data_IF_292356485771
#
_entry.id   IF_292356485771
#
_cell.length_a   1.000
_cell.length_b   1.000
_cell.length_c   1.000
_cell.angle_alpha   90.00
_cell.angle_beta   90.00
_cell.angle_gamma   90.00
#
_symmetry.space_group_name_H-M   'P 1'
#
loop_
_entity.id
_entity.type
_entity.pdbx_description
1 polymer ?
#
# COMPACT_ATOMS: atom_id res chain seq x y z
N UNK A 1 0.30 4.64 -19.68
CA UNK A 1 1.32 5.04 -20.46
C UNK A 1 2.47 3.90 -20.25
N UNK A 2 3.38 3.59 -18.94
CA UNK A 2 4.51 2.82 -19.35
C UNK A 2 4.23 1.29 -19.11
N UNK A 3 2.90 0.81 -18.47
CA UNK A 3 2.68 -0.52 -18.88
C UNK A 3 2.94 -1.25 -20.35
N UNK A 4 2.60 -0.71 -21.25
CA UNK A 4 2.50 -1.12 -22.28
C UNK A 4 3.95 -1.66 -22.85
N UNK A 5 4.72 -0.18 -22.43
CA UNK A 5 6.39 -0.28 -22.85
C UNK A 5 7.37 -1.29 -22.34
N UNK A 6 6.46 -1.20 -20.72
CA UNK A 6 7.31 -2.47 -19.99
C UNK A 6 6.94 -3.97 -20.04
N UNK A 7 5.67 -4.00 -20.43
CA UNK A 7 5.85 -5.41 -21.47
C UNK A 7 6.48 -5.73 -22.51
N UNK A 8 6.69 -4.94 -23.47
CA UNK A 8 7.16 -5.37 -25.07
C UNK A 8 8.24 -5.70 -24.46
N UNK A 9 8.93 -4.48 -23.96
CA UNK A 9 10.33 -4.51 -23.43
C UNK A 9 10.75 -5.36 -22.74
N UNK A 10 10.17 -6.17 -21.71
CA UNK A 10 10.41 -6.99 -20.54
C UNK A 10 10.23 -8.50 -21.33
N UNK A 11 9.59 -8.67 -22.59
CA UNK A 11 9.51 -9.82 -23.33
C UNK A 11 10.61 -9.84 -24.13
N UNK A 12 10.96 -8.83 -24.82
CA UNK A 12 12.25 -9.11 -25.66
C UNK A 12 13.32 -9.33 -25.06
N UNK A 13 13.26 -8.70 -23.85
CA UNK A 13 14.51 -8.75 -23.33
C UNK A 13 14.72 -10.62 -22.72
N UNK A 14 13.33 -10.55 -22.28
CA UNK A 14 13.23 -12.04 -21.40
C UNK A 14 13.34 -11.73 -20.12
N UNK A 15 13.07 -10.83 -19.85
CA UNK A 15 13.20 -10.21 -18.32
C UNK A 15 12.29 -11.18 -17.12
N UNK A 16 12.64 -11.43 -15.88
CA UNK A 16 11.26 -11.78 -14.93
C UNK A 16 11.16 -10.60 -13.78
N UNK A 17 11.93 -10.02 -13.62
CA UNK A 17 12.68 -9.30 -12.39
C UNK A 17 12.61 -7.69 -12.83
N UNK A 18 12.51 -6.68 -12.23
CA UNK A 18 12.78 -5.61 -12.73
C UNK A 18 14.33 -5.25 -12.80
N UNK A 19 15.10 -6.15 -11.07
CA UNK A 19 16.53 -6.11 -11.20
C UNK A 19 17.21 -6.44 -12.58
N UNK A 20 16.89 -7.03 -12.79
CA UNK A 20 17.14 -8.13 -14.06
C UNK A 20 16.77 -7.26 -15.33
N UNK A 21 15.86 -6.74 -15.31
CA UNK A 21 15.71 -5.64 -16.70
C UNK A 21 16.85 -4.56 -17.02
N UNK A 22 16.98 -4.27 -15.63
CA UNK A 22 17.61 -3.28 -15.85
C UNK A 22 19.35 -3.74 -15.79
N UNK A 23 19.69 -4.73 -15.67
CA UNK A 23 20.86 -5.39 -15.72
C UNK A 23 21.29 -5.91 -17.38
N UNK A 24 20.37 -6.39 -18.10
CA UNK A 24 19.66 -6.60 -19.20
C UNK A 24 20.00 -5.01 -20.21
N UNK A 25 19.09 -4.50 -19.84
CA UNK A 25 18.89 -3.07 -20.25
C UNK A 25 20.42 -2.23 -20.88
N UNK A 26 21.21 -2.85 -19.61
CA UNK A 26 22.28 -1.57 -19.30
C UNK A 26 23.62 -2.38 -19.47
N UNK A 27 23.40 -3.88 -20.08
CA UNK A 27 24.66 -4.46 -20.04
C UNK A 27 25.47 -4.77 -18.73
N UNK A 28 24.84 -4.48 -17.54
CA UNK A 28 25.78 -4.26 -16.05
C UNK A 28 24.75 -5.04 -15.33
N UNK A 29 25.98 -6.50 -14.81
CA UNK A 29 25.57 -6.95 -13.29
C UNK A 29 25.56 -6.38 -12.43
N UNK A 30 26.50 -5.51 -12.10
CA UNK A 30 26.87 -4.35 -10.73
C UNK A 30 25.27 -3.47 -11.00
N UNK A 31 24.96 -3.25 -11.68
CA UNK A 31 23.57 -2.53 -11.68
C UNK A 31 22.33 -3.60 -11.15
N UNK A 32 22.51 -4.66 -11.74
CA UNK A 32 21.68 -5.15 -11.09
C UNK A 32 21.43 -5.92 -9.83
N UNK A 33 22.49 -6.46 -9.46
CA UNK A 33 22.70 -6.82 -7.51
C UNK A 33 22.67 -5.41 -7.16
N UNK A 34 23.04 -4.01 -7.39
CA UNK A 34 22.38 -3.11 -6.15
C UNK A 34 21.10 -2.60 -6.27
N UNK A 35 20.66 -3.31 -7.87
CA UNK A 35 19.22 -2.57 -7.95
C UNK A 35 18.34 -3.79 -7.04
N UNK A 36 18.78 -5.02 -7.21
CA UNK A 36 18.61 -6.59 -6.21
C UNK A 36 18.12 -5.65 -4.41
N UNK A 37 19.39 -5.55 -4.35
CA UNK A 37 19.42 -4.68 -2.67
C UNK A 37 18.80 -3.94 -2.50
N UNK A 38 18.33 -2.56 -3.50
CA UNK A 38 17.80 -1.44 -3.18
C UNK A 38 16.23 -1.90 -2.95
N UNK A 39 15.55 -2.54 -3.74
CA UNK A 39 14.60 -3.68 -4.02
C UNK A 39 14.33 -4.01 -2.59
N UNK A 40 15.10 -4.79 -2.07
CA UNK A 40 14.39 -5.99 -0.57
C UNK A 40 14.85 -4.81 0.26
N UNK A 41 15.94 -3.86 0.29
CA UNK A 41 15.68 -2.93 1.83
C UNK A 41 14.77 -1.99 1.73
N UNK A 42 14.44 -1.40 0.78
CA UNK A 42 13.28 -0.40 0.90
C UNK A 42 11.90 -0.62 1.28
N UNK A 43 11.64 -2.23 0.38
CA UNK A 43 10.15 -3.01 0.82
C UNK A 43 9.92 -3.51 1.80
N UNK A 44 10.43 -3.27 2.52
CA UNK A 44 10.86 -3.76 4.41
C UNK A 44 9.98 -2.31 5.01
N UNK A 45 10.69 -1.32 5.07
CA UNK A 45 9.43 -0.39 6.05
C UNK A 45 8.28 -0.20 5.01
N UNK A 46 8.15 -0.03 3.88
CA UNK A 46 6.91 -0.17 3.25
C UNK A 46 6.07 -1.27 3.49
N UNK A 47 6.68 -2.91 3.98
CA UNK A 47 5.52 -3.65 4.30
C UNK A 47 5.44 -3.47 6.18
N UNK A 48 6.44 -3.13 6.53
CA UNK A 48 5.82 -2.45 7.97
C UNK A 48 5.16 -1.71 8.50
N UNK A 49 5.37 -0.54 7.12
CA UNK A 49 4.24 0.38 7.61
C UNK A 49 2.58 -0.27 7.13
N UNK A 50 2.41 -1.09 6.34
CA UNK A 50 0.94 -1.91 6.24
C UNK A 50 0.94 -2.58 7.36
N UNK A 51 1.98 -3.08 7.90
CA UNK A 51 1.41 -4.23 9.08
C UNK A 51 0.95 -3.16 10.41
N UNK A 52 1.51 -1.60 10.43
CA UNK A 52 1.02 -1.02 11.27
C UNK A 52 -0.51 -0.13 11.14
N UNK A 53 -0.65 0.18 9.91
CA UNK A 53 -1.43 0.45 9.40
C UNK A 53 -2.89 -0.35 9.91
N UNK A 54 -2.95 -1.39 9.40
CA UNK A 54 -3.86 -2.64 9.38
C UNK A 54 -3.70 -3.03 11.32
N UNK A 55 -2.70 -2.92 11.49
CA UNK A 55 -2.66 -3.85 12.90
C UNK A 55 -3.78 -2.24 13.87
N UNK A 56 -3.72 -1.04 13.83
CA UNK A 56 -4.29 -0.04 14.12
C UNK A 56 -5.42 -0.31 14.24
N UNK A 57 -5.96 -0.47 13.03
CA UNK A 57 -7.37 -0.79 12.99
C UNK A 57 -8.01 -1.70 13.26
N UNK A 58 -7.11 -2.82 13.55
CA UNK A 58 -7.54 -4.41 14.42
C UNK A 58 -7.92 -3.93 15.57
N UNK A 59 -7.10 -3.51 16.25
CA UNK A 59 -6.75 -2.87 17.38
C UNK A 59 -7.79 -2.08 18.05
N UNK A 60 -8.38 -1.00 17.30
CA UNK A 60 -9.60 -0.32 17.81
C UNK A 60 -10.82 -0.94 17.29
N UNK A 61 -10.83 -2.13 16.22
CA UNK A 61 -12.58 -3.07 15.90
C UNK A 61 -12.00 -4.30 16.93
N UNK A 62 -11.89 -4.38 17.45
CA UNK A 62 -11.12 -5.87 18.31
C UNK A 62 -10.97 -5.45 19.96
N UNK A 63 -10.49 -4.47 19.81
CA UNK A 63 -9.61 -4.35 21.28
C UNK A 63 -8.98 -5.08 21.69
N UNK A 64 -8.02 -5.42 20.36
CA UNK A 64 -6.47 -6.72 20.45
C UNK A 64 -5.57 -5.28 20.82
N UNK A 65 -4.14 -5.98 21.43
CA UNK A 65 -3.24 -5.64 21.75
C UNK A 65 -2.26 -5.22 20.12
N UNK A 66 -1.73 -4.40 19.90
CA UNK A 66 -1.09 -3.97 18.80
C UNK A 66 -0.19 -4.77 18.27
N UNK A 67 1.01 -5.36 19.25
CA UNK A 67 2.13 -6.17 18.90
C UNK A 67 1.20 -7.42 18.35
N UNK A 68 -0.08 -8.48 19.28
CA UNK A 68 -0.44 -9.21 18.79
C UNK A 68 -1.24 -9.37 17.37
N UNK A 69 -1.29 -8.15 17.05
CA UNK A 69 -2.20 -8.27 15.56
C UNK A 69 -1.33 -7.73 14.49
N UNK A 70 0.00 -7.78 15.03
CA UNK A 70 1.43 -7.51 13.97
C UNK A 70 1.64 -8.83 13.56
N UNK A 71 1.44 -9.67 14.87
CA UNK A 71 2.07 -10.96 14.61
C UNK A 71 0.87 -11.77 13.72
N UNK A 72 -0.08 -11.74 14.26
CA UNK A 72 -1.24 -12.72 13.80
C UNK A 72 -1.52 -11.98 11.99
N UNK A 73 -0.96 -10.60 11.38
CA UNK A 73 -1.24 -10.65 10.25
C UNK A 73 0.04 -11.26 10.00
N UNK A 74 0.85 -11.06 10.71
CA UNK A 74 2.24 -11.22 9.34
C UNK A 74 1.91 -13.36 9.21
N UNK A 75 1.43 -13.92 10.31
CA UNK A 75 1.80 -15.47 10.36
C UNK A 75 0.58 -15.74 9.43
N UNK A 76 -0.25 -15.02 9.41
CA UNK A 76 -1.07 -15.51 8.56
C UNK A 76 -1.00 -14.80 6.72
N UNK A 77 -0.18 -13.97 6.30
CA UNK A 77 0.41 -13.31 5.43
C UNK A 77 1.52 -14.78 4.97
N UNK A 78 2.27 -14.68 5.50
CA UNK A 78 3.32 -15.93 5.57
C UNK A 78 2.80 -17.46 5.20
N UNK A 79 2.17 -17.57 5.96
CA UNK A 79 1.47 -19.17 5.52
C UNK A 79 0.60 -18.76 3.77
N UNK A 80 -0.74 -17.81 3.78
CA UNK A 80 -1.27 -17.41 2.63
C UNK A 80 0.41 -17.01 1.21
N UNK A 81 0.93 -16.39 1.34
CA UNK A 81 1.85 -16.43 0.21
C UNK A 81 2.72 -17.37 0.26
N UNK A 82 3.26 -18.55 1.35
CA UNK A 82 4.05 -19.53 1.32
C UNK A 82 3.14 -20.50 0.60
N UNK A 83 2.21 -21.10 0.98
CA UNK A 83 1.44 -22.20 0.34
C UNK A 83 0.69 -21.54 -0.60
N UNK A 84 0.37 -20.60 -1.31
CA UNK A 84 -0.71 -20.01 -2.41
C UNK A 84 0.08 -20.04 -3.22
N UNK A 85 1.16 -19.57 -3.53
CA UNK A 85 1.65 -18.73 -4.70
C UNK A 85 1.47 -18.04 -5.06
N UNK A 86 2.04 -17.70 -6.52
CA UNK A 86 1.48 -16.35 -7.59
C UNK A 86 -0.28 -16.49 -7.89
N UNK A 87 -0.30 -17.52 -8.00
CA UNK A 87 -1.75 -18.15 -9.01
C UNK A 87 -2.66 -17.44 -7.81
N UNK A 88 -2.55 -18.10 -6.78
CA UNK A 88 -3.54 -18.09 -5.75
C UNK A 88 -3.79 -16.85 -4.79
N UNK A 89 -2.17 -16.03 -5.39
CA UNK A 89 -2.93 -14.33 -4.90
C UNK A 89 -3.78 -13.87 -5.74
N UNK A 90 -2.71 -13.59 -6.88
CA UNK A 90 -3.56 -13.23 -8.75
C UNK A 90 -5.21 -13.54 -8.14
N UNK A 91 -5.21 -14.23 -7.86
CA UNK A 91 -7.31 -14.79 -8.27
C UNK A 91 -7.64 -14.21 -6.58
N UNK A 92 -6.97 -14.24 -5.29
CA UNK A 92 -7.46 -13.86 -4.52
C UNK A 92 -7.67 -11.99 -4.22
N UNK A 93 -6.62 -11.39 -5.12
CA UNK A 93 -6.15 -10.06 -5.65
C UNK A 93 -7.39 -9.21 -6.22
N UNK A 94 -8.21 -10.37 -6.85
CA UNK A 94 -9.46 -9.87 -8.41
C UNK A 94 -10.67 -9.88 -6.90
N UNK A 95 -10.86 -11.06 -6.14
CA UNK A 95 -11.41 -11.16 -5.32
C UNK A 95 -11.92 -9.78 -3.93
N UNK A 96 -10.38 -9.37 -3.98
CA UNK A 96 -10.48 -8.33 -2.77
C UNK A 96 -10.79 -6.66 -3.39
N UNK A 97 -10.37 -7.18 -4.76
CA UNK A 97 -10.18 -5.70 -5.88
C UNK A 97 -11.94 -5.24 -5.50
N UNK A 98 -12.81 -6.43 -5.96
CA UNK A 98 -14.32 -6.00 -5.64
C UNK A 98 -14.96 -5.86 -4.41
N UNK A 99 -14.26 -6.27 -3.43
CA UNK A 99 -14.08 -6.33 -2.03
C UNK A 99 -14.37 -4.69 -1.53
N UNK A 100 -12.88 -4.11 -2.19
CA UNK A 100 -12.60 -2.67 -1.99
C UNK A 100 -13.55 -1.71 -2.50
N UNK A 101 -14.41 -2.19 -3.99
CA UNK A 101 -14.70 -1.04 -4.63
C UNK A 101 -16.22 -0.83 -3.65
N UNK A 102 -16.59 -1.88 -3.32
CA UNK A 102 -17.98 -2.27 -2.50
C UNK A 102 -17.98 -1.27 -1.51
N UNK A 103 -16.60 -1.85 -0.58
CA UNK A 103 -16.25 -1.28 1.22
C UNK A 103 -16.14 0.37 0.71
N UNK A 104 -15.46 1.03 -0.18
CA UNK A 104 -15.17 1.84 0.18
C UNK A 104 -15.82 3.08 -0.35
N UNK A 105 -17.06 2.34 -0.90
CA UNK A 105 -18.60 3.77 -1.83
C UNK A 105 -19.49 3.24 -0.29
N UNK A 106 -19.55 2.03 0.40
CA UNK A 106 -20.69 1.82 1.42
C UNK A 106 -19.80 2.96 2.31
N UNK A 107 -18.76 3.11 2.96
CA UNK A 107 -18.11 3.57 4.02
C UNK A 107 -18.40 5.05 3.61
N UNK A 108 -18.04 5.68 2.46
CA UNK A 108 -18.14 6.80 2.10
C UNK A 108 -19.47 7.67 2.43
N UNK A 109 -20.10 6.69 2.01
CA UNK A 109 -21.75 6.74 2.10
C UNK A 109 -22.29 6.92 3.27
N UNK A 110 -21.69 5.87 3.88
CA UNK A 110 -21.96 6.21 5.61
C UNK A 110 -21.54 6.96 6.49
N UNK A 111 -20.34 7.29 6.78
CA UNK A 111 -19.34 8.57 7.28
C UNK A 111 -20.35 10.12 6.56
N UNK A 112 -20.38 10.39 4.96
CA UNK A 112 -20.67 11.26 4.66
C UNK A 112 -22.33 11.57 5.30
N UNK A 113 -23.33 10.89 5.44
CA UNK A 113 -24.46 10.97 5.90
C UNK A 113 -24.38 11.13 7.52
N UNK A 114 -23.28 10.53 7.80
CA UNK A 114 -23.12 10.48 9.68
C UNK A 114 -22.61 12.10 10.31
N UNK A 115 -22.41 12.85 8.80
CA UNK A 115 -21.93 14.38 9.49
C UNK A 115 -23.10 15.13 8.53
N UNK A 116 -24.53 14.67 8.36
CA UNK A 116 -25.76 14.93 7.67
C UNK A 116 -25.50 15.39 6.20
N UNK A 117 -25.28 14.89 5.90
CA UNK A 117 -24.70 14.99 4.16
C UNK A 117 -23.09 15.67 3.67
N UNK A 118 -23.38 15.51 2.34
CA UNK A 118 -21.90 16.21 2.12
C UNK A 118 -21.73 17.26 1.96
N UNK A 119 -22.86 18.37 1.59
CA UNK A 119 -23.08 19.67 1.82
C UNK A 119 -22.88 20.10 3.45
N UNK A 120 -23.23 19.61 3.98
CA UNK A 120 -23.25 19.45 6.11
C UNK A 120 -21.89 19.68 6.10
N UNK A 121 -21.35 18.31 5.85
CA UNK A 121 -19.57 18.19 6.26
C UNK A 121 -19.06 18.88 5.96
N UNK A 122 -19.13 19.63 4.26
CA UNK A 122 -18.10 20.75 3.95
C UNK A 122 -18.59 21.80 5.04
N UNK A 123 -19.27 22.41 4.81
CA UNK A 123 -19.52 23.34 5.69
C UNK A 123 -19.47 23.13 7.31
N UNK A 124 -19.21 22.28 8.02
CA UNK A 124 -18.28 21.88 9.42
C UNK A 124 -17.05 21.94 9.06
N UNK A 125 -16.52 21.23 7.88
CA UNK A 125 -14.83 21.23 7.82
C UNK A 125 -14.02 23.01 7.40
N UNK A 126 -15.36 23.68 7.24
CA UNK A 126 -14.77 25.10 6.39
C UNK A 126 -14.93 25.84 7.65
N UNK A 127 -15.36 25.22 8.85
CA UNK A 127 -15.37 25.95 10.10
C UNK A 127 -13.98 25.94 10.63
N UNK A 128 -13.19 24.73 10.72
CA UNK A 128 -12.20 24.63 11.23
C UNK A 128 -11.26 25.62 10.89
N UNK A 129 -10.42 26.23 11.87
CA UNK A 129 -9.37 27.29 11.46
C UNK A 129 -8.11 26.21 11.36
N UNK A 130 -7.56 26.87 10.34
CA UNK A 130 -6.54 26.14 9.68
C UNK A 130 -4.84 26.40 10.77
N UNK A 131 -4.40 25.35 10.70
CA UNK A 131 -3.27 25.48 11.73
C UNK A 131 -1.88 25.56 11.17
N UNK A 132 -2.04 25.01 9.95
CA UNK A 132 -0.82 25.68 9.03
C UNK A 132 -0.02 26.14 9.10
N UNK A 133 1.08 26.64 9.21
CA UNK A 133 1.92 28.20 9.01
C UNK A 133 1.72 29.03 8.15
N UNK A 134 0.85 28.59 6.80
CA UNK A 134 0.90 29.08 5.30
C UNK A 134 -0.50 29.86 5.79
N UNK A 135 -1.23 29.28 5.86
CA UNK A 135 -2.90 29.57 6.51
C UNK A 135 -3.01 30.10 7.91
N UNK A 136 -2.62 29.87 8.66
CA UNK A 136 -2.97 30.04 10.31
C UNK A 136 -4.03 30.83 10.54
N UNK A 137 -4.98 30.12 10.87
CA UNK A 137 -6.42 30.93 12.07
C UNK A 137 -7.32 30.86 10.26
N UNK A 138 -6.75 30.70 9.29
CA UNK A 138 -7.98 31.13 8.09
C UNK A 138 -9.01 29.88 8.28
N UNK A 139 -10.21 30.22 7.75
CA UNK A 139 -11.70 29.44 7.87
C UNK A 139 -11.59 29.14 6.17
N UNK A 140 -12.21 28.03 6.30
CA UNK A 140 -11.87 27.50 4.75
C UNK A 140 -10.82 26.95 4.05
N UNK A 141 -10.04 27.20 4.67
CA UNK A 141 -8.74 26.51 4.06
C UNK A 141 -8.67 24.82 3.65
N UNK A 142 -9.63 24.13 4.55
CA UNK A 142 -9.52 22.71 4.31
C UNK A 142 -10.28 22.13 3.59
N UNK A 143 -11.34 23.01 2.62
CA UNK A 143 -12.26 23.27 1.89
C UNK A 143 -11.73 23.96 0.52
N UNK A 144 -10.65 24.47 0.36
CA UNK A 144 -10.45 24.94 -0.58
C UNK A 144 -9.30 24.23 -1.45
N UNK A 145 -9.30 24.37 -3.31
CA UNK A 145 -9.10 23.83 -4.13
C UNK A 145 -7.37 23.14 -4.07
N UNK A 146 -6.64 24.22 -3.41
CA UNK A 146 -5.39 23.91 -3.41
C UNK A 146 -5.19 23.78 -2.06
N UNK A 147 -5.88 23.54 -0.99
CA UNK A 147 -5.92 22.88 0.64
C UNK A 147 -5.13 24.14 1.33
N UNK A 148 -5.01 24.11 2.41
CA UNK A 148 -4.02 25.07 3.62
C UNK A 148 -3.09 25.32 3.14
N UNK A 149 -1.93 24.11 2.65
CA UNK A 149 -0.29 24.26 2.26
C UNK A 149 -0.85 23.75 0.72
N UNK A 150 -0.66 24.38 -0.54
CA UNK A 150 -0.93 24.20 -2.13
C UNK A 150 0.86 23.64 -2.25
N UNK A 151 1.97 24.23 -1.94
CA UNK A 151 3.06 23.02 -2.04
C UNK A 151 3.43 22.23 -1.70
N UNK A 152 3.32 21.93 -0.24
CA UNK A 152 2.94 19.93 0.37
C UNK A 152 2.11 19.23 -0.39
N UNK A 153 0.60 20.06 -0.46
CA UNK A 153 -0.52 18.62 -1.32
C UNK A 153 0.05 18.73 -2.59
N UNK A 154 0.95 19.94 -3.37
CA UNK A 154 1.56 19.29 -4.55
C UNK A 154 2.77 18.33 -4.77
N UNK A 155 3.19 18.59 -3.94
CA UNK A 155 4.65 17.69 -3.17
C UNK A 155 3.96 16.19 -3.02
N UNK A 156 3.12 15.81 -2.26
CA UNK A 156 2.00 14.42 -2.01
C UNK A 156 1.67 14.02 -3.21
N UNK A 157 0.93 15.32 -3.97
CA UNK A 157 0.58 14.52 -5.66
C UNK A 157 1.17 13.95 -6.28
N UNK A 158 2.61 14.62 -6.33
CA UNK A 158 3.86 14.73 -7.58
C UNK A 158 4.31 13.05 -6.75
N UNK A 159 4.29 13.10 -5.73
CA UNK A 159 4.80 11.90 -4.68
C UNK A 159 4.36 10.43 -4.87
N UNK A 160 3.09 10.38 -4.77
CA UNK A 160 2.03 9.48 -4.91
C UNK A 160 1.87 9.31 -6.49
N UNK A 161 1.70 10.28 -7.38
CA UNK A 161 1.11 9.88 -8.55
C UNK A 161 2.32 9.30 -9.71
N UNK A 162 3.64 9.88 -9.38
CA UNK A 162 4.62 9.73 -10.36
C UNK A 162 5.56 8.45 -9.17
N UNK A 163 5.99 8.33 -8.26
CA UNK A 163 6.54 8.07 -7.50
C UNK A 163 5.99 6.13 -7.17
N UNK A 164 4.62 6.13 -7.72
CA UNK A 164 3.80 4.97 -7.53
C UNK A 164 4.29 3.92 -9.23
N UNK A 165 4.71 4.87 -10.25
CA UNK A 165 5.43 4.30 -11.10
C UNK A 165 6.14 3.49 -11.20
N UNK A 166 7.46 3.79 -10.42
CA UNK A 166 8.75 2.95 -10.18
C UNK A 166 8.48 1.65 -9.23
N UNK A 167 7.49 1.77 -8.42
CA UNK A 167 7.38 1.19 -7.51
C UNK A 167 7.27 -0.59 -7.93
N UNK A 168 8.54 -1.62 -7.73
CA UNK A 168 9.31 -2.89 -7.62
C UNK A 168 8.21 -3.96 -7.94
N UNK A 169 6.86 -3.95 -6.94
CA UNK A 169 5.70 -4.86 -6.74
C UNK A 169 4.68 -4.34 -8.13
N UNK A 170 4.62 -2.82 -8.20
CA UNK A 170 3.89 -2.69 -9.40
C UNK A 170 4.14 -3.00 -10.77
N UNK A 171 5.26 -2.62 -11.10
CA UNK A 171 6.31 -2.97 -12.34
C UNK A 171 6.14 -4.78 -12.59
N UNK A 172 6.54 -5.60 -11.55
CA UNK A 172 6.12 -6.75 -11.73
C UNK A 172 4.56 -7.54 -12.05
N UNK A 173 3.86 -6.74 -11.75
CA UNK A 173 2.88 -7.34 -12.19
C UNK A 173 2.40 -7.47 -13.83
N UNK A 174 3.03 -6.48 -14.14
CA UNK A 174 3.40 -6.22 -16.06
C UNK A 174 4.35 -7.51 -16.71
N UNK A 175 4.79 -7.86 -15.83
CA UNK A 175 5.57 -9.13 -16.65
C UNK A 175 4.72 -10.71 -16.62
N UNK A 176 3.60 -10.61 -15.88
CA UNK A 176 2.62 -11.90 -16.05
C UNK A 176 1.37 -11.47 -16.92
N UNK A 177 1.44 -10.50 -17.52
CA UNK A 177 0.04 -10.05 -18.44
C UNK A 177 0.31 -10.71 -19.92
N UNK A 178 -0.61 -11.40 -20.13
CA UNK A 178 -0.52 -12.16 -21.49
C UNK A 178 -0.29 -11.77 -22.82
N UNK A 179 -0.93 -10.66 -22.80
CA UNK A 179 -0.92 -9.97 -24.57
C UNK A 179 -0.94 -8.58 -24.58
N UNK A 180 -1.04 -7.72 -25.66
CA UNK A 180 -1.55 -6.05 -25.51
C UNK A 180 -2.70 -5.71 -25.58
N UNK A 181 -3.68 -6.63 -25.71
CA UNK A 181 -4.70 -6.34 -25.71
C UNK A 181 -5.46 -6.19 -24.30
N UNK A 182 -5.15 -7.60 -23.87
CA UNK A 182 -5.31 -7.04 -22.28
C UNK A 182 -4.42 -6.35 -21.24
N UNK A 183 -3.30 -5.59 -21.79
CA UNK A 183 -3.09 -4.03 -21.57
C UNK A 183 -4.07 -2.94 -21.35
N UNK A 184 -4.35 -2.73 -22.62
CA UNK A 184 -5.00 -1.82 -23.16
C UNK A 184 -6.57 -1.99 -21.66
N UNK A 185 -7.49 -3.29 -21.91
CA UNK A 185 -8.62 -3.62 -20.95
C UNK A 185 -8.21 -3.14 -19.54
N UNK A 186 -6.95 -4.06 -19.12
CA UNK A 186 -6.56 -3.85 -17.49
C UNK A 186 -6.19 -2.20 -17.43
N UNK A 187 -5.71 -1.35 -18.14
CA UNK A 187 -5.44 -0.22 -18.31
C UNK A 187 -6.82 1.01 -17.56
N UNK A 188 -7.68 0.32 -18.77
CA UNK A 188 -9.27 0.91 -18.37
C UNK A 188 -9.27 0.54 -17.14
N UNK A 189 -9.61 -0.93 -16.29
CA UNK A 189 -10.21 -1.23 -15.51
C UNK A 189 -9.34 -0.81 -14.24
N UNK A 190 -7.82 -1.03 -14.39
CA UNK A 190 -7.30 0.01 -13.30
C UNK A 190 -6.99 1.49 -13.11
N UNK A 191 -7.54 1.92 -13.63
CA UNK A 191 -7.69 3.63 -13.97
C UNK A 191 -9.23 3.86 -12.95
N UNK A 192 -10.40 2.86 -13.49
CA UNK A 192 -11.50 3.18 -12.73
C UNK A 192 -11.11 2.58 -11.14
N UNK A 193 -10.58 1.69 -11.40
CA UNK A 193 -10.23 1.07 -9.66
C UNK A 193 -9.28 2.04 -8.89
N UNK A 194 -8.44 2.45 -9.32
CA UNK A 194 -8.07 3.45 -8.80
C UNK A 194 -8.47 4.87 -8.21
N UNK A 195 -9.28 5.61 -9.17
CA UNK A 195 -10.73 7.19 -8.93
C UNK A 195 -10.76 6.14 -8.11
N UNK A 196 -12.05 4.89 -8.03
CA UNK A 196 -12.39 4.73 -6.83
C UNK A 196 -12.08 4.70 -5.58
N UNK A 197 -11.44 3.56 -5.71
CA UNK A 197 -10.33 2.85 -4.00
C UNK A 197 -9.41 4.12 -3.67
N UNK A 198 -8.22 4.90 -4.40
CA UNK A 198 -7.53 5.73 -4.19
C UNK A 198 -8.01 6.99 -3.89
N UNK A 199 -8.82 7.12 -4.89
CA UNK A 199 -9.38 8.84 -5.16
C UNK A 199 -10.68 9.11 -3.87
N UNK A 200 -11.66 7.38 -3.42
CA UNK A 200 -12.60 7.67 -2.35
C UNK A 200 -11.72 7.75 -1.18
N UNK A 201 -10.58 6.85 -1.01
CA UNK A 201 -9.91 7.21 0.31
C UNK A 201 -9.02 8.14 0.37
N UNK A 202 -8.89 9.13 -0.51
CA UNK A 202 -7.83 10.15 -0.29
C UNK A 202 -9.75 11.03 -0.27
N UNK A 203 -10.40 11.24 -0.54
CA UNK A 203 -11.97 11.95 0.08
C UNK A 203 -12.41 11.94 0.98
N UNK A 204 -12.22 10.51 1.58
CA UNK A 204 -12.63 10.34 2.92
C UNK A 204 -11.73 10.67 3.88
N UNK A 205 -10.42 10.69 3.22
CA UNK A 205 -9.30 11.39 4.13
C UNK A 205 -9.31 12.89 4.38
N UNK A 206 -9.68 13.70 3.27
CA UNK A 206 -10.36 14.90 3.39
C UNK A 206 -11.20 15.34 5.01
N UNK A 207 -11.91 14.89 5.22
CA UNK A 207 -12.87 14.78 6.60
C UNK A 207 -12.55 14.15 7.81
N UNK A 208 -10.92 13.75 7.55
CA UNK A 208 -10.92 13.05 8.68
C UNK A 208 -10.98 14.23 10.05
N UNK A 209 -10.52 15.52 9.99
CA UNK A 209 -10.05 16.26 10.87
C UNK A 209 -11.60 16.63 11.53
N UNK A 210 -12.49 15.96 11.12
CA UNK A 210 -14.13 16.34 11.59
C UNK A 210 -14.49 15.74 12.57
N UNK A 211 -13.36 14.66 13.36
CA UNK A 211 -13.09 13.37 13.85
C UNK A 211 -11.82 14.02 14.95
N UNK A 212 -11.56 14.88 14.84
CA UNK A 212 -9.73 14.88 15.38
C UNK A 212 -10.36 14.49 17.34
N UNK A 213 -11.73 14.68 17.70
CA UNK A 213 -11.72 14.58 18.83
C UNK A 213 -11.66 12.78 19.36
N UNK A 214 -11.41 12.26 18.36
CA UNK A 214 -11.42 10.56 18.67
C UNK A 214 -10.30 10.09 17.97
N UNK A 215 -9.50 11.44 17.95
CA UNK A 215 -8.21 10.80 17.68
C UNK A 215 -7.54 10.79 18.53
N UNK A 216 -6.02 10.18 19.21
CA UNK A 216 -5.34 9.68 20.48
C UNK A 216 -4.33 11.13 20.18
N UNK A 217 -3.54 11.34 21.42
CA UNK A 217 -2.63 12.31 21.08
C UNK A 217 -1.47 11.39 22.31
N UNK A 218 -0.45 11.61 21.61
CA UNK A 218 0.65 11.61 22.77
C UNK A 218 1.43 12.70 22.91
N UNK A 219 2.22 13.00 24.38
CA UNK A 219 2.58 13.44 24.61
C UNK A 219 2.38 15.44 23.89
N UNK A 220 1.18 15.55 24.28
CA UNK A 220 0.03 17.28 23.39
C UNK A 220 0.46 17.21 21.87
N UNK A 221 1.27 15.68 21.29
CA UNK A 221 0.62 16.06 19.55
C UNK A 221 -0.35 15.34 19.22
N UNK A 222 -0.92 15.29 18.15
CA UNK A 222 -1.94 14.39 17.93
C UNK A 222 -1.11 13.37 16.95
N UNK A 223 -1.70 12.27 17.30
CA UNK A 223 -1.21 11.23 16.50
C UNK A 223 -2.20 10.85 15.15
N UNK A 224 -1.26 11.29 13.81
CA UNK A 224 -2.07 10.99 12.55
C UNK A 224 -2.76 9.62 12.24
N UNK A 225 -2.00 8.89 12.15
CA UNK A 225 -2.34 7.05 12.18
C UNK A 225 -3.52 6.86 12.79
N UNK A 226 -3.97 7.54 14.17
CA UNK A 226 -5.02 7.24 14.53
C UNK A 226 -6.51 8.39 14.27
N UNK A 227 -6.45 9.19 13.45
CA UNK A 227 -7.53 9.84 12.44
C UNK A 227 -8.29 9.40 11.76
N UNK A 228 -8.38 8.30 11.04
CA UNK A 228 -8.71 7.27 10.25
C UNK A 228 -9.70 6.32 11.09
N UNK A 229 -8.56 5.39 12.07
CA UNK A 229 -9.47 4.61 13.22
C UNK A 229 -10.58 4.85 13.72
N UNK A 230 -10.08 6.50 14.54
CA UNK A 230 -10.97 7.09 14.98
C UNK A 230 -12.30 7.64 14.41
N UNK A 231 -12.42 8.12 13.11
CA UNK A 231 -13.32 8.11 12.22
C UNK A 231 -14.00 7.29 12.18
N UNK A 232 -13.92 6.00 11.85
CA UNK A 232 -14.25 4.47 11.88
C UNK A 232 -14.91 4.17 12.85
N UNK A 233 -14.36 4.71 13.61
CA UNK A 233 -14.76 4.24 15.45
C UNK A 233 -16.44 4.87 15.41
N UNK A 234 -16.80 6.01 14.72
CA UNK A 234 -18.22 5.86 14.67
C UNK A 234 -19.22 5.54 13.50
N UNK A 235 -18.86 4.57 13.03
CA UNK A 235 -20.00 3.63 12.38
C UNK A 235 -20.30 2.64 13.39
N UNK A 236 -21.63 2.73 12.34
CA UNK A 236 -22.56 0.85 13.40
C UNK A 236 -21.45 -0.19 13.07
N UNK A 237 -21.53 -1.19 13.83
CA UNK A 237 -20.94 -2.35 13.58
C UNK A 237 -20.98 -3.18 12.73
N UNK A 238 -21.88 -3.11 11.77
CA UNK A 238 -22.21 -3.51 10.79
C UNK A 238 -21.08 -3.02 9.80
N UNK A 239 -21.07 -1.74 9.94
CA UNK A 239 -20.30 -1.00 8.55
C UNK A 239 -18.53 -1.29 9.25
N UNK A 240 -18.26 -0.99 10.65
CA UNK A 240 -16.99 -1.49 10.96
C UNK A 240 -16.41 -2.84 10.51
N UNK A 241 -17.12 -3.62 10.70
CA UNK A 241 -17.43 -4.81 9.96
C UNK A 241 -16.65 -5.09 8.33
N UNK A 242 -17.55 -4.08 7.45
CA UNK A 242 -17.14 -4.02 6.10
C UNK A 242 -15.83 -3.36 6.40
N UNK A 243 -15.50 -2.19 6.94
CA UNK A 243 -14.67 -1.75 6.99
C UNK A 243 -13.24 -2.36 7.18
N UNK A 244 -13.12 -3.49 8.40
CA UNK A 244 -12.24 -4.06 9.04
C UNK A 244 -12.49 -5.05 7.58
N UNK A 245 -12.94 -5.60 6.92
CA UNK A 245 -12.83 -6.78 5.63
C UNK A 245 -12.53 -5.89 4.82
N UNK A 246 -12.45 -4.68 4.26
CA UNK A 246 -11.98 -3.93 3.15
C UNK A 246 -10.29 -3.92 3.24
N UNK A 247 -10.12 -2.92 4.58
CA UNK A 247 -9.01 -2.81 5.07
C UNK A 247 -8.02 -3.75 5.60
N UNK A 248 -8.46 -5.18 5.51
CA UNK A 248 -7.80 -6.87 5.42
C UNK A 248 -7.41 -6.86 4.17
N UNK A 249 -8.52 -6.64 2.54
CA UNK A 249 -8.29 -7.34 1.91
C UNK A 249 -7.25 -6.03 0.67
N UNK A 250 -7.43 -5.04 1.06
CA UNK A 250 -6.36 -4.11 0.52
C UNK A 250 -4.93 -4.51 1.10
N UNK A 251 -4.96 -4.63 2.65
CA UNK A 251 -3.71 -4.59 3.38
C UNK A 251 -2.73 -5.98 2.79
N UNK A 252 -4.19 -7.22 2.59
CA UNK A 252 -2.91 -8.47 2.07
C UNK A 252 -2.88 -8.72 0.54
N UNK A 253 -3.50 -7.73 -0.06
CA UNK A 253 -3.35 -7.56 -1.60
C UNK A 253 -2.00 -7.19 -2.21
N UNK A 254 -2.02 -6.12 -1.37
CA UNK A 254 -0.37 -5.27 -0.91
C UNK A 254 0.85 -6.21 -0.28
N UNK A 255 0.44 -6.87 0.73
CA UNK A 255 1.77 -7.58 1.10
C UNK A 255 1.96 -9.01 0.67
N UNK A 256 1.35 -9.07 -0.17
CA UNK A 256 1.44 -10.63 -1.03
C UNK A 256 2.73 -9.87 -1.99
N UNK A 257 2.07 -8.59 -2.85
CA UNK A 257 3.10 -8.39 -3.81
C UNK A 257 4.40 -8.12 -3.58
N UNK A 258 4.15 -7.22 -2.73
CA UNK A 258 6.00 -6.86 -1.71
C UNK A 258 6.44 -8.02 -1.50
N UNK A 259 5.62 -9.15 -0.69
CA UNK A 259 6.65 -10.46 -0.01
C UNK A 259 7.34 -11.34 -1.33
N UNK A 260 6.47 -11.52 -2.36
CA UNK A 260 6.53 -11.96 -3.64
C UNK A 260 7.52 -11.26 -4.02
N UNK A 261 7.79 -10.09 -4.24
CA UNK A 261 8.39 -8.86 -5.48
C UNK A 261 9.77 -9.41 -4.52
N UNK A 262 10.17 -9.23 -3.31
CA UNK A 262 11.32 -9.06 -2.44
C UNK A 262 11.99 -10.19 -2.51
N UNK A 263 11.16 -11.41 -2.20
CA UNK A 263 12.33 -12.55 -2.27
C UNK A 263 12.16 -13.34 -3.66
N UNK A 264 11.27 -13.15 -4.69
CA UNK A 264 11.84 -13.45 -5.87
C UNK A 264 13.16 -12.33 -6.87
N UNK A 265 13.06 -11.49 -6.16
CA UNK A 265 14.18 -10.22 -6.66
C UNK A 265 15.33 -10.63 -5.96
N UNK A 266 15.71 -11.21 -4.46
CA UNK A 266 16.87 -11.89 -3.63
C UNK A 266 16.95 -13.67 -4.86
N UNK A 267 16.20 -14.54 -4.67
CA UNK A 267 16.17 -15.45 -5.65
C UNK A 267 16.51 -15.61 -6.37
N UNK A 268 16.26 -14.73 -7.44
CA UNK A 268 16.31 -14.95 -8.98
C UNK A 268 17.52 -14.18 -9.45
N UNK A 269 18.02 -13.20 -8.91
CA UNK A 269 18.25 -12.08 -9.34
C UNK A 269 19.97 -11.72 -8.68
N UNK A 270 19.91 -11.81 -6.95
CA UNK A 270 20.87 -12.20 -6.11
C UNK A 270 21.57 -13.17 -6.16
N UNK A 271 20.74 -14.28 -5.50
CA UNK A 271 21.07 -16.03 -5.84
C UNK A 271 21.87 -16.87 -7.08
N UNK A 272 20.77 -17.41 -7.48
CA UNK A 272 20.47 -17.67 -8.83
C UNK A 272 21.49 -17.06 -10.12
N UNK A 273 21.35 -15.68 -9.77
CA UNK A 273 22.09 -14.88 -11.10
C UNK A 273 23.78 -14.62 -10.83
N UNK A 274 24.49 -14.78 -9.46
CA UNK A 274 24.90 -14.19 -9.14
C UNK A 274 26.19 -15.27 -8.36
N UNK A 275 25.48 -16.12 -7.89
CA UNK A 275 26.37 -17.15 -6.25
C UNK A 275 26.04 -18.43 -7.14
N UNK A 276 24.92 -18.94 -7.69
CA UNK A 276 24.65 -19.97 -7.89
C UNK A 276 24.02 -20.13 -9.56
N UNK A 277 24.70 -20.87 -10.69
CA UNK A 277 24.48 -20.40 -12.03
C UNK A 277 23.54 -21.63 -12.05
N UNK A 278 23.43 -22.42 -11.50
CA UNK A 278 22.94 -23.93 -11.96
C UNK A 278 21.69 -24.24 -11.04
N UNK A 279 20.43 -23.42 -10.67
CA UNK A 279 19.87 -23.17 -9.14
C UNK A 279 18.70 -24.43 -9.96
N UNK A 280 18.57 -25.40 -9.49
CA UNK A 280 17.30 -26.20 -10.04
C UNK A 280 15.90 -25.33 -9.31
N UNK A 281 14.83 -25.76 -10.17
CA UNK A 281 13.47 -25.36 -9.91
C UNK A 281 13.01 -25.40 -8.75
N UNK A 282 13.14 -26.81 -8.26
CA UNK A 282 12.80 -27.10 -6.82
C UNK A 282 13.59 -26.10 -5.46
N UNK A 283 14.93 -26.04 -5.75
CA UNK A 283 15.42 -25.21 -4.99
C UNK A 283 15.55 -23.57 -5.31
N UNK A 284 14.80 -22.99 -6.00
CA UNK A 284 14.59 -21.70 -6.20
C UNK A 284 13.12 -21.70 -6.05
N UNK A 285 11.99 -22.52 -6.02
CA UNK A 285 11.02 -22.07 -4.68
C UNK A 285 11.15 -22.39 -3.13
N UNK A 286 11.95 -23.64 -3.14
CA UNK A 286 12.46 -23.78 -1.73
C UNK A 286 13.16 -22.26 -1.04
N UNK A 287 14.16 -21.65 -1.69
CA UNK A 287 14.64 -20.22 -1.49
C UNK A 287 13.87 -19.24 -1.23
N UNK A 288 12.98 -19.22 -2.47
CA UNK A 288 11.95 -17.85 -2.30
C UNK A 288 10.74 -18.26 -0.48
N UNK A 289 10.66 -19.63 -0.69
CA UNK A 289 9.93 -19.60 0.68
C UNK A 289 10.69 -19.43 1.63
N UNK A 290 11.52 -19.60 2.22
CA UNK A 290 12.68 -19.12 3.13
C UNK A 290 13.22 -17.46 3.07
N UNK A 291 13.38 -16.98 1.52
CA UNK A 291 13.24 -15.08 1.59
C UNK A 291 11.75 -14.77 2.01
N UNK A 292 10.71 -15.24 1.54
CA UNK A 292 9.49 -14.85 2.13
C UNK A 292 9.34 -14.73 3.72
N UNK A 293 9.86 -15.66 4.15
CA UNK A 293 9.86 -16.20 5.60
C UNK A 293 10.96 -14.68 6.28
N UNK A 294 12.41 -14.57 5.32
CA UNK A 294 13.47 -14.51 6.27
C UNK A 294 12.87 -12.30 6.01
N UNK A 295 11.95 -12.05 4.84
CA UNK A 295 11.50 -10.59 4.69
C UNK A 295 10.73 -9.92 5.84
N UNK A 296 9.80 -11.17 6.03
CA UNK A 296 8.33 -10.78 6.74
C UNK A 296 8.76 -10.71 8.52
N UNK A 297 9.96 -11.59 8.67
CA UNK A 297 10.40 -11.20 10.27
C UNK A 297 10.77 -9.71 10.48
N UNK A 298 12.06 -9.88 9.43
CA UNK A 298 12.32 -8.20 8.91
C UNK A 298 11.38 -7.25 9.40
N UNK A 299 10.00 -6.92 8.29
CA UNK A 299 9.35 -6.76 8.38
C UNK A 299 8.47 -6.32 9.23
N UNK A 300 7.78 -7.28 10.42
CA UNK A 300 7.52 -7.59 11.60
C UNK A 300 8.25 -6.56 12.79
N UNK A 301 9.72 -6.94 13.05
CA UNK A 301 11.13 -6.04 13.91
C UNK A 301 10.74 -4.58 13.97
N UNK A 302 10.68 -4.03 12.50
CA UNK A 302 10.18 -2.79 12.32
C UNK A 302 9.09 -2.52 12.81
N UNK A 303 7.90 -3.12 12.32
CA UNK A 303 6.72 -2.84 12.40
C UNK A 303 6.17 -3.10 14.06
N UNK A 304 6.80 -4.20 15.20
CA UNK A 304 7.03 -3.77 16.20
C UNK A 304 7.12 -2.59 17.03
N UNK A 305 8.41 -1.89 16.40
CA UNK A 305 8.85 -0.85 17.33
C UNK A 305 8.95 0.21 15.87
N UNK A 306 8.01 0.72 15.46
CA UNK A 306 8.12 1.56 14.27
C UNK A 306 8.41 3.02 14.62
N UNK A 307 9.71 3.43 13.56
CA UNK A 307 10.77 4.20 14.47
C UNK A 307 10.00 6.14 13.68
N UNK A 308 8.99 6.36 13.28
CA UNK A 308 7.76 7.04 12.72
C UNK A 308 6.66 6.76 11.88
N UNK A 309 5.50 7.65 11.82
CA UNK A 309 4.04 7.62 11.15
C UNK A 309 4.35 6.79 10.13
N UNK A 310 3.08 6.13 9.35
CA UNK A 310 2.97 5.48 8.26
C UNK A 310 3.62 5.62 7.21
N UNK A 311 3.19 7.26 7.23
CA UNK A 311 3.40 7.76 5.90
C UNK A 311 5.04 8.23 5.55
N UNK A 312 5.79 8.47 6.83
CA UNK A 312 7.03 8.62 6.60
C UNK A 312 7.94 7.21 6.24
N UNK A 313 7.25 6.18 6.84
CA UNK A 313 7.40 4.65 6.45
C UNK A 313 7.58 4.31 5.15
N UNK A 314 6.31 4.87 4.54
CA UNK A 314 6.16 4.48 2.97
C UNK A 314 6.92 5.48 1.93
N UNK A 315 7.29 6.73 2.53
CA UNK A 315 8.03 8.00 1.89
C UNK A 315 9.56 7.47 1.76
N UNK A 316 9.97 6.86 2.42
CA UNK A 316 11.76 6.21 2.69
C UNK A 316 11.52 5.27 0.71
#
# INVERSE_FOLDING_TARGET
MLGRRTRVMTQHLETKTMPEFFGKRFDSNALKLVASVIVFVFLVPYTASIYNGLSNLFGMAFNIDYKICVIAMAALTGVYVIVGGYMATAINDFIQGIIMLVGIAAVIIAVINGQGGFYAAVKELAKIPSESAVTLGQQGAYTSFFGPEPLSLLSVVILTSLGTWGLPQMVHKFYAIKDEKSIKTGTVISTIFAVVVAGGSYFLGGFARLFEDKATYADGKLQFDSLIPGMLSTLPDLLIGIVVVLVLSASMSTLSSLVMTSSSTLTLDLIKGTIVKNLSEKKQVFLMRVFIAVFIIVSVVLALDPPTFIAHLMGI
#
